data_IF_847148327201
#
_entry.id   IF_847148327201
#
_cell.length_a   1.000
_cell.length_b   1.000
_cell.length_c   1.000
_cell.angle_alpha   90.00
_cell.angle_beta   90.00
_cell.angle_gamma   90.00
#
_symmetry.space_group_name_H-M   'P 1'
#
loop_
_entity.id
_entity.type
_entity.pdbx_description
1 polymer ?
#
# COMPACT_ATOMS: atom_id res chain seq x y z
N UNK A 1 1.15 1.31 -22.83
CA UNK A 1 1.00 2.72 -22.23
C UNK A 1 1.38 2.70 -20.56
N UNK A 2 1.55 3.83 -20.25
CA UNK A 2 2.55 4.01 -19.10
C UNK A 2 1.31 4.09 -18.11
N UNK A 3 1.28 3.73 -16.77
CA UNK A 3 0.38 3.28 -15.81
C UNK A 3 0.50 4.34 -14.70
N UNK A 4 -0.48 5.32 -14.38
CA UNK A 4 0.30 6.56 -12.99
C UNK A 4 -1.46 5.94 -11.92
N UNK A 5 -1.28 6.16 -11.05
CA UNK A 5 -2.50 6.50 -9.75
C UNK A 5 -3.01 7.53 -9.77
N UNK A 6 -3.90 7.64 -10.19
CA UNK A 6 -4.73 9.16 -9.78
C UNK A 6 -6.02 9.10 -9.03
N UNK A 7 -6.08 10.45 -8.02
CA UNK A 7 -7.03 10.23 -7.23
C UNK A 7 -8.75 11.58 -7.82
N UNK A 8 -9.25 11.38 -8.28
CA UNK A 8 -10.24 11.96 -8.84
C UNK A 8 -11.36 12.88 -7.52
N UNK A 9 -11.45 13.51 -7.48
CA UNK A 9 -12.48 14.09 -6.94
C UNK A 9 -14.23 13.66 -7.56
N UNK A 10 -15.11 12.63 -6.87
CA UNK A 10 -16.37 12.63 -7.73
C UNK A 10 -16.90 13.54 -8.59
N UNK A 11 -17.40 14.74 -7.76
CA UNK A 11 -18.22 16.04 -8.46
C UNK A 11 -17.59 17.09 -8.74
N UNK A 12 -16.28 17.44 -8.58
CA UNK A 12 -15.23 18.81 -8.83
C UNK A 12 -14.40 18.12 -9.91
N UNK A 13 -13.37 19.09 -10.40
CA UNK A 13 -12.70 19.32 -11.56
C UNK A 13 -11.01 18.88 -10.82
N UNK A 14 -11.06 18.17 -9.63
CA UNK A 14 -10.44 17.81 -9.23
C UNK A 14 -9.67 16.83 -9.06
N UNK A 15 -8.13 16.55 -9.67
CA UNK A 15 -7.38 15.14 -10.10
C UNK A 15 -5.84 15.35 -9.45
N UNK A 16 -5.84 14.66 -8.23
CA UNK A 16 -4.48 14.40 -7.51
C UNK A 16 -3.48 13.20 -8.33
N UNK A 17 -2.33 13.64 -8.94
CA UNK A 17 -1.60 12.62 -9.53
C UNK A 17 -0.70 12.36 -8.87
N UNK A 18 -0.46 10.52 -8.18
CA UNK A 18 0.29 10.03 -7.75
C UNK A 18 2.19 9.69 -7.61
N UNK A 19 2.17 10.21 -9.15
CA UNK A 19 3.13 9.68 -10.48
C UNK A 19 4.66 10.41 -9.11
N UNK A 20 4.55 11.07 -8.72
CA UNK A 20 5.62 11.66 -7.63
C UNK A 20 5.94 10.79 -6.59
N UNK A 21 5.02 10.10 -6.28
CA UNK A 21 5.08 8.53 -5.17
C UNK A 21 5.64 7.53 -5.82
N UNK A 22 5.54 7.28 -7.24
CA UNK A 22 5.42 5.98 -7.62
C UNK A 22 5.96 6.36 -9.19
N UNK A 23 6.86 5.79 -9.73
CA UNK A 23 7.11 6.53 -11.18
C UNK A 23 5.73 5.74 -11.76
N UNK A 24 5.59 6.20 -13.04
CA UNK A 24 5.03 5.84 -13.90
C UNK A 24 5.51 4.04 -14.26
N UNK A 25 4.53 3.05 -14.75
CA UNK A 25 4.61 1.76 -14.66
C UNK A 25 4.35 1.33 -16.18
N UNK A 26 5.14 0.18 -16.97
CA UNK A 26 4.82 -0.38 -17.75
C UNK A 26 3.15 -1.30 -17.51
N UNK A 27 3.22 -1.58 -16.23
CA UNK A 27 2.60 -2.68 -15.89
C UNK A 27 1.35 -1.82 -14.84
N UNK A 28 0.31 -2.12 -14.58
CA UNK A 28 -1.04 -1.59 -13.46
C UNK A 28 -0.63 -1.98 -12.26
N UNK A 29 0.13 -3.07 -11.97
CA UNK A 29 0.68 -3.64 -10.78
C UNK A 29 1.12 -2.89 -9.86
N UNK A 30 2.48 -1.63 -10.38
CA UNK A 30 2.86 -1.06 -9.51
C UNK A 30 2.03 0.59 -8.99
N UNK A 31 0.57 0.74 -9.51
CA UNK A 31 -0.08 1.95 -9.50
C UNK A 31 -1.57 1.35 -8.48
N UNK A 32 -1.36 -0.01 -8.68
CA UNK A 32 -2.33 -0.91 -7.93
C UNK A 32 -1.85 -1.26 -6.01
N UNK A 33 -0.44 -1.45 -6.36
CA UNK A 33 0.03 -1.82 -4.96
C UNK A 33 0.19 -0.62 -4.20
N UNK A 34 0.22 0.82 -4.89
CA UNK A 34 0.40 2.23 -4.28
C UNK A 34 -1.09 2.30 -3.51
N UNK A 35 -2.51 1.97 -4.35
CA UNK A 35 -3.67 2.38 -4.01
C UNK A 35 -3.90 1.12 -3.24
N UNK A 36 -3.21 0.20 -2.76
CA UNK A 36 -3.28 -1.14 -1.95
C UNK A 36 -2.93 -0.27 -0.22
N UNK A 37 -1.26 -0.07 -0.60
CA UNK A 37 -0.93 0.64 0.48
C UNK A 37 -1.77 2.34 1.11
N UNK A 38 -2.00 2.57 -0.10
CA UNK A 38 -2.73 4.08 0.56
C UNK A 38 -4.31 3.52 1.55
N UNK A 39 -5.11 2.55 1.31
CA UNK A 39 -6.17 1.95 1.71
C UNK A 39 -5.55 1.37 2.70
N UNK A 40 -4.39 0.49 3.09
CA UNK A 40 -3.81 -0.22 4.34
C UNK A 40 -3.69 0.90 5.24
N UNK A 41 -3.19 2.36 4.71
CA UNK A 41 -2.77 3.48 5.51
C UNK A 41 -4.09 4.08 6.13
N UNK A 42 -5.51 4.14 5.22
CA UNK A 42 -5.99 4.60 6.17
C UNK A 42 -6.83 4.32 6.41
N UNK A 43 -6.98 2.96 6.58
CA UNK A 43 -7.54 1.73 7.31
C UNK A 43 -6.79 1.76 8.78
N UNK A 44 -7.72 2.62 9.74
CA UNK A 44 -7.55 2.73 11.36
C UNK A 44 -7.77 1.36 11.84
N UNK A 45 -8.40 0.29 11.20
CA UNK A 45 -8.87 -0.83 12.03
C UNK A 45 -7.85 -2.11 11.89
N UNK A 46 -6.66 -1.87 11.07
CA UNK A 46 -5.45 -2.68 10.73
C UNK A 46 -4.45 -2.15 11.19
N UNK A 47 -3.62 -2.77 11.91
CA UNK A 47 -2.17 -2.30 11.93
C UNK A 47 -1.71 -1.58 10.89
N UNK A 48 -0.45 -0.44 11.24
CA UNK A 48 0.28 0.32 10.33
C UNK A 48 0.92 -0.46 9.24
N UNK A 49 1.13 -0.15 7.78
CA UNK A 49 1.70 -0.87 6.77
C UNK A 49 3.11 -1.27 7.43
N UNK A 50 3.75 -2.73 7.26
CA UNK A 50 4.78 -3.06 7.58
C UNK A 50 5.85 -2.86 7.11
N UNK A 51 6.36 -1.66 7.37
CA UNK A 51 7.38 -0.58 6.55
C UNK A 51 8.90 -0.18 7.70
N UNK A 52 10.18 -0.12 7.50
CA UNK A 52 11.61 0.50 8.00
C UNK A 52 11.01 2.00 8.50
N UNK A 53 10.62 2.59 7.45
CA UNK A 53 9.91 3.58 8.09
C UNK A 53 8.90 4.39 9.09
N UNK A 54 8.38 3.39 9.75
CA UNK A 54 7.49 3.03 10.51
C UNK A 54 7.55 2.48 11.78
N UNK A 55 9.00 2.11 11.52
CA UNK A 55 9.10 1.09 12.86
C UNK A 55 9.10 1.48 14.47
N UNK A 56 9.90 2.75 14.39
CA UNK A 56 10.08 3.67 15.18
C UNK A 56 8.49 4.35 16.07
N UNK A 57 7.64 4.51 14.99
CA UNK A 57 6.18 4.82 15.46
C UNK A 57 5.59 3.71 15.48
N UNK A 58 5.76 2.47 15.18
CA UNK A 58 4.56 1.52 15.49
C UNK A 58 4.04 0.88 16.60
N UNK A 59 4.70 1.27 17.99
CA UNK A 59 5.07 1.40 19.15
C UNK A 59 3.77 2.86 19.76
N UNK A 60 3.32 4.00 18.93
CA UNK A 60 2.69 4.27 19.47
C UNK A 60 1.28 4.15 18.70
N UNK A 61 0.85 3.82 17.45
CA UNK A 61 -0.07 3.09 17.09
C UNK A 61 -0.64 1.88 17.81
N UNK A 62 -2.02 2.75 18.53
CA UNK A 62 -2.53 1.31 19.23
C UNK A 62 -2.96 0.09 18.53
N UNK A 63 -3.05 0.14 17.69
CA UNK A 63 -3.67 -1.42 16.43
C UNK A 63 -2.66 -1.89 16.46
N UNK A 64 -1.37 -1.48 15.57
CA UNK A 64 -0.27 -1.89 15.50
C UNK A 64 0.45 -2.40 16.81
N UNK A 65 0.69 -1.32 17.79
CA UNK A 65 1.18 -1.92 19.00
C UNK A 65 0.33 -3.65 19.53
N UNK A 66 -0.83 -3.46 19.93
CA UNK A 66 -2.01 -4.38 20.25
C UNK A 66 -1.50 -6.07 19.01
N UNK A 67 -1.58 -5.56 18.04
CA UNK A 67 -1.24 -6.77 17.10
C UNK A 67 0.50 -7.35 16.75
N UNK A 68 1.65 -6.29 16.91
CA UNK A 68 2.97 -6.60 17.35
C UNK A 68 2.94 -7.27 19.13
N UNK A 69 2.35 -6.74 19.94
CA UNK A 69 2.28 -8.04 20.78
C UNK A 69 1.34 -9.50 20.63
N UNK A 70 0.45 -9.57 20.15
CA UNK A 70 -0.33 -10.97 20.12
C UNK A 70 0.80 -11.48 19.24
N UNK A 71 1.60 -10.97 18.11
CA UNK A 71 2.21 -11.56 17.02
C UNK A 71 3.90 -12.10 17.13
N UNK A 72 4.56 -11.41 18.63
CA UNK A 72 5.42 -11.34 18.89
C UNK A 72 6.47 -10.66 17.70
N UNK A 73 5.90 -9.95 17.24
CA UNK A 73 6.95 -9.19 16.25
C UNK A 73 7.95 -8.50 17.22
N UNK A 74 8.99 -8.33 16.40
CA UNK A 74 10.52 -7.98 17.41
C UNK A 74 10.25 -5.85 16.98
N UNK A 75 10.73 -5.39 18.04
CA UNK A 75 10.36 -4.21 17.61
C UNK A 75 11.66 -3.45 16.97
N UNK A 76 12.73 -4.19 16.72
CA UNK A 76 13.79 -3.57 16.19
C UNK A 76 13.78 -4.17 14.37
N UNK A 77 12.45 -5.28 14.17
CA UNK A 77 13.04 -6.00 12.82
C UNK A 77 13.17 -5.31 11.95
N UNK A 78 13.48 -4.31 11.70
CA UNK A 78 13.56 -3.80 10.36
C UNK A 78 15.34 -3.09 10.38
N UNK A 79 15.91 -2.65 11.78
CA UNK A 79 16.87 -2.01 12.48
C UNK A 79 17.93 -2.62 12.57
N UNK A 80 17.33 -4.37 12.68
CA UNK A 80 18.48 -5.17 13.17
C UNK A 80 19.04 -6.02 12.24
N UNK A 81 17.58 -5.04 11.17
CA UNK A 81 18.27 -6.27 9.75
C UNK A 81 19.42 -6.63 8.59
N UNK A 82 19.94 -7.31 8.51
CA UNK A 82 21.78 -7.19 7.72
C UNK A 82 20.78 -6.98 5.81
N UNK A 83 21.27 -6.50 5.43
CA UNK A 83 21.94 -5.83 3.91
C UNK A 83 21.36 -7.19 2.92
N UNK A 84 21.79 -8.03 3.78
CA UNK A 84 21.15 -9.63 2.31
C UNK A 84 20.35 -9.86 3.15
N UNK A 85 19.49 -10.16 3.99
CA UNK A 85 18.39 -10.29 4.88
C UNK A 85 16.98 -9.49 3.77
N UNK A 86 17.68 -8.04 4.30
CA UNK A 86 16.96 -6.73 3.64
C UNK A 86 16.01 -7.12 2.33
N UNK A 87 17.47 -7.21 1.14
CA UNK A 87 17.59 -7.68 -0.26
C UNK A 87 16.41 -8.56 -0.61
N UNK A 88 16.36 -9.90 0.02
CA UNK A 88 15.39 -10.88 -0.06
C UNK A 88 14.24 -10.37 0.27
N UNK A 89 13.87 -9.79 1.43
CA UNK A 89 12.51 -8.73 1.62
C UNK A 89 12.35 -7.89 0.59
N UNK A 90 12.68 -7.52 0.33
CA UNK A 90 12.20 -6.40 -0.79
C UNK A 90 12.03 -7.28 -2.29
N UNK A 91 12.74 -8.48 -2.55
CA UNK A 91 12.72 -8.99 -3.68
C UNK A 91 10.91 -10.00 -3.60
N UNK A 92 10.90 -10.20 -2.48
CA UNK A 92 9.93 -11.02 -2.09
C UNK A 92 8.50 -9.66 -2.12
N UNK A 93 8.74 -8.74 -1.70
CA UNK A 93 7.46 -7.71 -2.05
C UNK A 93 7.46 -7.53 -3.47
N UNK A 94 8.51 -7.18 -4.21
CA UNK A 94 8.03 -6.99 -5.62
C UNK A 94 7.21 -8.51 -6.51
N UNK A 95 8.01 -9.21 -5.98
CA UNK A 95 7.01 -10.72 -6.55
C UNK A 95 5.61 -10.55 -6.09
N UNK A 96 5.31 -10.16 -4.83
CA UNK A 96 4.21 -9.38 -4.20
C UNK A 96 3.35 -9.00 -5.30
N UNK A 97 3.90 -7.49 -5.39
CA UNK A 97 3.42 -6.48 -6.23
C UNK A 97 3.07 -7.39 -7.92
N UNK A 98 4.15 -8.32 -8.05
CA UNK A 98 3.76 -8.58 -9.95
C UNK A 98 2.67 -9.59 -9.73
N UNK A 99 1.96 -10.01 -8.98
CA UNK A 99 0.95 -10.96 -8.09
C UNK A 99 -0.51 -10.15 -8.01
N UNK A 100 -0.39 -8.80 -7.67
CA UNK A 100 -1.54 -8.07 -7.55
C UNK A 100 -2.62 -8.65 -8.00
N UNK A 101 -3.67 -8.43 -7.92
CA UNK A 101 -5.17 -8.96 -8.72
C UNK A 101 -6.52 -7.52 -8.56
N UNK A 102 -5.54 -6.45 -7.69
CA UNK A 102 -6.43 -5.63 -7.85
C UNK A 102 -7.82 -4.88 -8.49
N UNK A 103 -7.31 -5.41 -10.26
CA UNK A 103 -8.13 -4.86 -10.77
C UNK A 103 -9.25 -5.84 -11.56
N UNK A 104 -9.15 -7.69 -10.85
CA UNK A 104 -9.96 -8.04 -10.65
C UNK A 104 -10.85 -8.13 -9.30
N UNK A 105 -10.77 -7.38 -8.34
CA UNK A 105 -11.62 -7.26 -7.16
C UNK A 105 -13.07 -6.39 -7.61
N UNK A 106 -14.07 -6.84 -6.63
CA UNK A 106 -15.50 -6.54 -7.65
C UNK A 106 -15.48 -4.59 -6.87
N UNK A 107 -15.65 -3.69 -8.01
CA UNK A 107 -15.70 -2.57 -8.30
C UNK A 107 -17.40 -1.88 -7.44
N UNK A 108 -17.10 -1.99 -5.60
CA UNK A 108 -18.24 -1.37 -5.15
C UNK A 108 -19.01 -0.08 -5.56
N UNK A 109 -18.44 0.38 -6.30
CA UNK A 109 -19.15 2.22 -7.00
C UNK A 109 -19.43 1.72 -7.98
N UNK A 110 -19.42 0.99 -8.76
CA UNK A 110 -20.78 0.25 -9.65
C UNK A 110 -21.86 0.06 -9.02
N UNK A 111 -22.36 -0.02 -7.97
CA UNK A 111 -23.60 -0.08 -6.81
C UNK A 111 -24.25 1.70 -7.18
N UNK A 112 -23.39 2.31 -6.69
CA UNK A 112 -23.94 4.18 -6.57
C UNK A 112 -23.06 5.01 -7.84
N UNK A 113 -23.09 4.24 -8.95
CA UNK A 113 -22.62 5.47 -10.19
C UNK A 113 -23.06 4.45 -11.46
N UNK A 114 -23.59 5.30 -12.59
CA UNK A 114 -22.99 4.92 -14.04
C UNK A 114 -22.03 5.26 -14.81
N UNK A 115 -20.95 4.59 -14.94
CA UNK A 115 -19.69 5.07 -15.66
C UNK A 115 -20.30 4.85 -17.09
N UNK A 116 -19.90 6.42 -17.64
CA UNK A 116 -20.46 6.55 -19.12
C UNK A 116 -18.81 6.21 -20.28
N UNK A 117 -19.18 5.69 -21.35
CA UNK A 117 -17.78 5.68 -21.70
C UNK A 117 -17.42 6.61 -23.02
#
# INVERSE_FOLDING_TARGET
PMNVLYLAHRYRDIVINFGSLVAPDRSPQLPCALWDFLQNYMDTSRPLPDLPRYEQYRHLDPVTAEHDRRTGRDPRYWIDMDDETFKGKVKDMLKRIDAIDTLSRPNLMLKHVTYVD
#
